data_IF_566249656318
#
_entry.id   IF_566249656318
#
_cell.length_a   1.000
_cell.length_b   1.000
_cell.length_c   1.000
_cell.angle_alpha   90.00
_cell.angle_beta   90.00
_cell.angle_gamma   90.00
#
_symmetry.space_group_name_H-M   'P 1'
#
loop_
_entity.id
_entity.type
_entity.pdbx_description
1 polymer ?
#
# COMPACT_ATOMS: atom_id res chain seq x y z
N UNK A 1 -27.39 6.16 -26.31
CA UNK A 1 -28.66 5.32 -26.84
C UNK A 1 -27.91 5.03 -28.17
N UNK A 2 -27.98 3.58 -29.26
CA UNK A 2 -29.28 2.57 -28.61
C UNK A 2 -27.61 1.63 -29.51
N UNK A 3 -27.61 0.32 -29.16
CA UNK A 3 -27.65 -0.99 -29.69
C UNK A 3 -28.51 -1.29 -30.05
N UNK A 4 -28.27 -2.15 -31.43
CA UNK A 4 -28.65 -3.20 -31.81
C UNK A 4 -28.32 -4.12 -33.08
N UNK A 5 -27.96 -4.98 -32.95
CA UNK A 5 -27.34 -6.03 -34.24
C UNK A 5 -27.85 -6.45 -35.21
N UNK A 6 -26.65 -6.28 -36.43
CA UNK A 6 -27.77 -7.00 -37.89
C UNK A 6 -27.65 -8.59 -37.73
N UNK A 7 -28.53 -9.04 -37.84
CA UNK A 7 -28.50 -10.87 -38.45
C UNK A 7 -28.43 -10.23 -40.05
N UNK A 8 -28.02 -11.81 -39.90
CA UNK A 8 -27.91 -12.20 -41.57
C UNK A 8 -28.45 -13.54 -41.86
N UNK A 9 -28.87 -13.54 -42.72
CA UNK A 9 -29.81 -14.61 -42.78
C UNK A 9 -29.11 -15.52 -44.17
N UNK A 10 -29.27 -16.64 -44.37
CA UNK A 10 -29.48 -17.50 -45.28
C UNK A 10 -27.95 -18.48 -46.12
N UNK A 11 -28.15 -19.17 -46.49
CA UNK A 11 -28.59 -20.42 -47.22
C UNK A 11 -28.71 -21.79 -46.99
N UNK A 12 -29.97 -22.44 -47.23
CA UNK A 12 -30.57 -23.64 -47.19
C UNK A 12 -29.74 -24.78 -48.26
N UNK A 13 -29.29 -25.70 -48.12
CA UNK A 13 -28.77 -26.83 -49.10
C UNK A 13 -30.24 -27.71 -48.60
N UNK A 14 -30.74 -28.19 -49.55
CA UNK A 14 -31.67 -29.33 -49.60
C UNK A 14 -31.15 -30.72 -50.01
N UNK A 15 -30.89 -31.60 -49.44
CA UNK A 15 -31.00 -32.78 -49.44
C UNK A 15 -32.01 -34.12 -49.12
N UNK A 16 -32.53 -34.68 -49.68
CA UNK A 16 -34.09 -35.29 -49.81
C UNK A 16 -33.84 -36.62 -48.53
N UNK A 17 -34.92 -37.27 -48.10
CA UNK A 17 -35.76 -38.28 -46.91
C UNK A 17 -35.45 -38.98 -48.08
N UNK A 18 -35.02 -40.08 -47.72
CA UNK A 18 -35.45 -41.24 -48.23
C UNK A 18 -34.30 -42.96 -48.17
N UNK A 19 -34.37 -43.12 -47.23
CA UNK A 19 -34.22 -44.54 -46.43
C UNK A 19 -34.20 -44.75 -45.38
N UNK A 20 -35.57 -45.30 -44.98
CA UNK A 20 -35.93 -46.59 -43.96
C UNK A 20 -35.49 -46.51 -42.32
N UNK A 21 -36.49 -46.71 -41.88
CA UNK A 21 -37.27 -47.69 -40.76
C UNK A 21 -36.47 -49.15 -40.73
N UNK A 22 -36.10 -49.26 -39.44
CA UNK A 22 -36.51 -49.59 -38.76
C UNK A 22 -35.63 -50.07 -37.47
N UNK A 23 -35.44 -50.18 -36.32
CA UNK A 23 -35.09 -50.33 -34.90
C UNK A 23 -35.31 -49.99 -33.74
N UNK A 24 -35.75 -50.37 -32.64
CA UNK A 24 -36.88 -50.27 -31.36
C UNK A 24 -35.51 -49.06 -30.56
N UNK A 25 -36.51 -47.82 -30.20
CA UNK A 25 -35.60 -46.99 -29.77
C UNK A 25 -35.99 -47.19 -28.57
N UNK A 26 -34.83 -47.73 -27.51
CA UNK A 26 -34.31 -47.23 -26.87
C UNK A 26 -33.15 -46.69 -26.76
N UNK A 27 -33.27 -45.25 -26.58
CA UNK A 27 -32.22 -44.51 -26.85
C UNK A 27 -31.36 -44.42 -25.15
N UNK A 28 -30.58 -45.37 -24.73
CA UNK A 28 -29.47 -45.72 -24.15
C UNK A 28 -28.71 -44.52 -23.77
N UNK A 29 -28.70 -44.11 -22.20
CA UNK A 29 -27.59 -43.05 -21.78
C UNK A 29 -25.82 -43.55 -22.61
N UNK A 30 -25.70 -42.25 -22.83
CA UNK A 30 -24.04 -42.81 -23.44
C UNK A 30 -23.42 -43.60 -22.77
N UNK A 31 -23.42 -43.76 -21.02
CA UNK A 31 -22.80 -44.26 -20.40
C UNK A 31 -22.90 -45.64 -20.19
N UNK A 32 -24.53 -46.09 -20.61
CA UNK A 32 -24.81 -47.48 -20.96
C UNK A 32 -24.68 -48.12 -21.97
N UNK A 33 -24.12 -47.84 -23.19
CA UNK A 33 -23.34 -48.38 -24.16
C UNK A 33 -22.50 -49.24 -24.01
N UNK A 34 -22.90 -50.77 -24.75
CA UNK A 34 -21.92 -51.61 -24.79
C UNK A 34 -20.54 -51.49 -25.96
N UNK A 35 -19.14 -51.82 -24.93
CA UNK A 35 -17.70 -51.22 -25.40
C UNK A 35 -18.06 -51.70 -26.70
N UNK A 36 -18.10 -50.51 -27.58
CA UNK A 36 -17.39 -51.13 -28.91
C UNK A 36 -15.66 -50.38 -30.05
N UNK A 37 -15.42 -49.58 -29.38
CA UNK A 37 -14.11 -48.95 -30.04
C UNK A 37 -12.88 -49.52 -29.41
N UNK A 38 -12.12 -50.47 -30.42
CA UNK A 38 -10.78 -50.99 -29.87
C UNK A 38 -9.71 -50.34 -30.07
N UNK A 39 -8.26 -50.16 -28.85
CA UNK A 39 -7.38 -49.04 -28.62
C UNK A 39 -5.91 -49.86 -28.12
N UNK A 40 -5.03 -49.60 -28.83
CA UNK A 40 -3.69 -49.75 -28.29
C UNK A 40 -3.82 -49.64 -27.10
N UNK A 41 -2.79 -50.74 -26.02
CA UNK A 41 -2.53 -50.03 -24.77
C UNK A 41 -1.27 -50.55 -24.54
N UNK A 42 -0.49 -49.97 -24.09
CA UNK A 42 0.61 -49.91 -23.61
C UNK A 42 0.89 -49.28 -21.91
N UNK A 43 2.07 -50.35 -21.11
CA UNK A 43 1.91 -49.61 -20.06
C UNK A 43 -0.01 -49.88 -19.12
N UNK A 44 -0.64 -49.26 -19.46
CA UNK A 44 -2.06 -49.27 -19.28
C UNK A 44 -3.23 -50.28 -19.61
N UNK A 45 -2.37 -51.24 -19.71
CA UNK A 45 -3.44 -52.44 -19.81
C UNK A 45 -4.45 -53.30 -19.07
N UNK A 46 -5.52 -53.63 -19.25
CA UNK A 46 -6.23 -54.41 -18.02
C UNK A 46 -5.81 -55.93 -18.16
N UNK A 47 -5.95 -56.70 -17.28
CA UNK A 47 -5.54 -57.95 -17.48
C UNK A 47 -6.00 -58.67 -18.20
N UNK A 48 -7.32 -58.35 -18.55
CA UNK A 48 -7.98 -59.40 -19.52
C UNK A 48 -7.22 -59.15 -21.22
N UNK A 49 -6.23 -58.08 -21.48
CA UNK A 49 -5.91 -57.47 -22.36
C UNK A 49 -4.84 -58.72 -23.38
N UNK A 50 -5.84 -58.83 -24.92
CA UNK A 50 -5.28 -59.93 -25.36
C UNK A 50 -4.27 -58.91 -26.64
N UNK A 51 -3.23 -59.36 -26.83
CA UNK A 51 -2.17 -58.49 -28.32
C UNK A 51 -2.21 -56.97 -27.96
N UNK A 52 -1.96 -56.61 -26.16
CA UNK A 52 -2.26 -55.09 -26.17
C UNK A 52 -3.11 -54.62 -26.72
N UNK A 53 -4.28 -55.00 -26.83
CA UNK A 53 -5.79 -54.32 -27.29
C UNK A 53 -6.60 -54.43 -26.49
N UNK A 54 -7.21 -53.24 -25.94
CA UNK A 54 -8.28 -53.13 -24.60
C UNK A 54 -9.34 -52.64 -26.05
N UNK A 55 -11.21 -52.89 -24.78
CA UNK A 55 -12.11 -52.36 -25.59
C UNK A 55 -12.94 -51.28 -24.64
N UNK A 56 -13.47 -50.18 -24.98
CA UNK A 56 -13.84 -49.30 -24.25
C UNK A 56 -15.33 -48.78 -25.04
N UNK A 57 -15.85 -48.44 -24.48
CA UNK A 57 -17.44 -47.10 -25.09
C UNK A 57 -16.87 -45.73 -24.86
N UNK A 58 -15.76 -45.15 -24.13
CA UNK A 58 -15.21 -44.21 -24.38
C UNK A 58 -14.20 -43.49 -25.21
N UNK A 59 -13.17 -43.33 -24.85
CA UNK A 59 -12.25 -43.39 -25.85
C UNK A 59 -10.93 -43.80 -25.45
N UNK A 60 -9.70 -43.82 -26.53
CA UNK A 60 -8.58 -44.18 -27.01
C UNK A 60 -7.63 -42.90 -26.37
N UNK A 61 -6.89 -43.43 -25.49
CA UNK A 61 -5.91 -42.06 -25.21
C UNK A 61 -4.42 -42.85 -25.09
N UNK A 62 -3.37 -41.54 -25.48
CA UNK A 62 -1.98 -41.73 -25.46
C UNK A 62 -1.29 -40.31 -24.22
N UNK A 63 -0.70 -40.50 -23.23
CA UNK A 63 0.14 -40.05 -22.59
C UNK A 63 1.23 -40.24 -22.36
N UNK A 64 1.72 -38.96 -22.43
CA UNK A 64 3.32 -38.70 -22.21
C UNK A 64 3.60 -38.09 -20.62
N UNK A 65 4.09 -38.42 -19.45
CA UNK A 65 4.66 -38.42 -18.27
C UNK A 65 6.22 -38.35 -18.11
N UNK A 66 6.21 -37.35 -17.56
CA UNK A 66 7.44 -37.11 -16.52
C UNK A 66 7.65 -37.89 -15.69
N UNK A 67 8.83 -39.00 -15.59
CA UNK A 67 8.87 -39.53 -14.37
C UNK A 67 9.65 -38.92 -13.16
N UNK A 68 9.78 -39.66 -12.04
CA UNK A 68 10.12 -38.78 -10.63
C UNK A 68 12.14 -38.66 -11.50
N UNK A 69 12.31 -39.56 -12.06
CA UNK A 69 13.66 -39.20 -12.42
C UNK A 69 13.64 -37.88 -13.44
N UNK A 70 12.77 -37.34 -14.51
CA UNK A 70 13.00 -36.99 -15.58
C UNK A 70 12.99 -37.49 -16.51
N UNK A 71 12.25 -38.67 -16.57
CA UNK A 71 12.68 -39.28 -17.98
C UNK A 71 11.25 -39.49 -18.55
N UNK A 72 11.19 -39.17 -20.08
CA UNK A 72 9.75 -39.25 -20.16
C UNK A 72 9.14 -40.75 -19.99
N UNK A 73 8.01 -41.39 -20.06
CA UNK A 73 7.73 -42.40 -20.38
C UNK A 73 6.10 -42.28 -21.32
N UNK A 74 5.78 -43.00 -22.12
CA UNK A 74 4.94 -43.09 -23.09
C UNK A 74 3.67 -44.24 -22.78
N UNK A 75 2.64 -44.14 -22.24
CA UNK A 75 1.39 -45.08 -21.89
C UNK A 75 0.31 -44.86 -23.15
N UNK A 76 -0.23 -45.60 -23.34
CA UNK A 76 -1.59 -45.47 -23.40
C UNK A 76 -2.28 -46.74 -23.57
N UNK A 77 -3.84 -46.56 -23.42
CA UNK A 77 -4.93 -47.49 -23.19
C UNK A 77 -5.86 -46.92 -23.14
N UNK A 78 -7.05 -47.36 -22.59
CA UNK A 78 -8.48 -47.66 -22.73
C UNK A 78 -8.92 -46.46 -22.12
N UNK A 79 -9.73 -45.54 -22.27
CA UNK A 79 -10.62 -44.67 -21.15
C UNK A 79 -12.40 -44.69 -21.07
N UNK A 80 -12.80 -45.42 -19.81
CA UNK A 80 -14.37 -44.96 -19.76
C UNK A 80 -15.35 -43.78 -20.30
N UNK A 81 -16.31 -43.75 -20.92
CA UNK A 81 -17.05 -42.67 -20.90
C UNK A 81 -17.09 -41.72 -20.15
N UNK A 82 -17.70 -42.37 -19.23
CA UNK A 82 -17.78 -41.73 -17.75
C UNK A 82 -16.66 -40.89 -17.26
N UNK A 83 -16.30 -39.15 -17.10
CA UNK A 83 -15.12 -38.59 -16.77
C UNK A 83 -14.32 -38.48 -17.90
N UNK A 84 -14.72 -39.19 -18.80
CA UNK A 84 -13.38 -39.18 -20.17
C UNK A 84 -13.38 -37.42 -20.63
N UNK A 85 -14.18 -36.71 -20.87
CA UNK A 85 -14.46 -35.22 -21.37
C UNK A 85 -13.33 -34.28 -20.19
N UNK A 86 -13.40 -35.14 -18.98
CA UNK A 86 -12.44 -34.37 -18.09
C UNK A 86 -11.02 -34.71 -18.06
N UNK A 87 -11.23 -36.38 -18.50
CA UNK A 87 -9.48 -36.84 -18.31
C UNK A 87 -8.82 -36.05 -19.67
N UNK A 88 -9.64 -35.86 -21.01
CA UNK A 88 -9.08 -35.63 -22.08
C UNK A 88 -8.30 -34.29 -21.79
N UNK A 89 -9.07 -33.18 -20.95
CA UNK A 89 -8.87 -31.87 -21.13
C UNK A 89 -7.78 -32.15 -20.04
N UNK A 90 -6.67 -31.83 -20.68
CA UNK A 90 -5.12 -31.63 -19.21
C UNK A 90 -5.42 -30.80 -18.61
N UNK A 91 -5.12 -30.70 -17.23
CA UNK A 91 -4.98 -29.63 -15.89
C UNK A 91 -3.68 -29.13 -16.65
N UNK A 92 -3.74 -27.44 -16.64
CA UNK A 92 -2.90 -26.14 -16.74
C UNK A 92 -1.76 -26.66 -15.28
N UNK A 93 -2.36 -27.15 -14.04
CA UNK A 93 -1.84 -26.99 -12.83
C UNK A 93 -1.64 -28.21 -11.88
N UNK A 94 -1.71 -29.37 -13.12
CA UNK A 94 -0.98 -30.55 -12.71
C UNK A 94 0.78 -30.26 -12.48
N UNK A 95 1.25 -30.85 -11.08
CA UNK A 95 2.19 -30.96 -10.60
C UNK A 95 3.50 -31.51 -11.08
N UNK A 96 3.12 -32.98 -12.23
CA UNK A 96 4.30 -33.44 -12.73
C UNK A 96 3.80 -33.03 -14.85
N UNK A 97 4.73 -32.56 -15.67
CA UNK A 97 4.47 -31.99 -17.02
C UNK A 97 4.09 -33.58 -17.19
N UNK A 98 2.74 -33.46 -17.88
CA UNK A 98 2.20 -34.61 -19.05
C UNK A 98 1.50 -33.86 -19.82
N UNK A 99 1.42 -34.45 -20.85
CA UNK A 99 0.04 -34.53 -22.19
C UNK A 99 -0.44 -35.32 -22.23
N UNK A 100 -1.90 -35.32 -22.15
CA UNK A 100 -2.63 -36.49 -22.83
C UNK A 100 -3.53 -35.96 -24.22
N UNK A 101 -3.58 -36.96 -24.78
CA UNK A 101 -4.25 -37.12 -26.03
C UNK A 101 -5.36 -37.90 -26.61
N UNK A 102 -6.60 -37.84 -26.81
CA UNK A 102 -7.72 -38.94 -27.01
C UNK A 102 -8.01 -38.37 -28.32
N UNK A 103 -8.86 -39.73 -28.43
CA UNK A 103 -9.30 -39.65 -30.19
C UNK A 103 -10.08 -41.07 -29.97
N UNK A 104 -11.25 -41.74 -30.83
CA UNK A 104 -12.52 -42.18 -30.74
C UNK A 104 -12.54 -42.74 -32.00
N UNK A 105 -11.78 -43.43 -32.34
CA UNK A 105 -11.38 -44.66 -33.86
C UNK A 105 -10.49 -46.11 -33.72
N UNK A 106 -11.42 -46.76 -34.32
CA UNK A 106 -10.21 -48.09 -33.62
C UNK A 106 -8.77 -48.20 -34.07
N UNK A 107 -8.10 -48.37 -32.96
CA UNK A 107 -6.33 -48.07 -32.60
C UNK A 107 -6.26 -46.73 -33.34
N UNK A 108 -6.53 -45.33 -33.12
CA UNK A 108 -6.27 -44.20 -33.40
C UNK A 108 -4.95 -43.49 -32.54
N UNK A 109 -4.99 -44.45 -31.41
CA UNK A 109 -4.02 -44.35 -30.01
C UNK A 109 -2.68 -45.03 -30.75
N UNK A 110 -2.39 -45.81 -31.77
CA UNK A 110 -1.40 -46.41 -31.93
C UNK A 110 0.17 -45.83 -32.66
N UNK A 111 -0.49 -44.80 -32.88
CA UNK A 111 0.65 -43.43 -34.03
C UNK A 111 0.69 -42.45 -33.16
N UNK A 112 -0.69 -42.13 -32.34
CA UNK A 112 0.00 -41.26 -31.15
C UNK A 112 0.60 -40.88 -30.51
N UNK A 113 1.70 -39.63 -30.37
CA UNK A 113 2.89 -39.23 -30.17
C UNK A 113 2.39 -37.69 -29.11
N UNK A 114 1.86 -37.95 -28.46
CA UNK A 114 1.67 -36.73 -27.61
C UNK A 114 2.92 -36.03 -26.90
N UNK A 115 3.08 -34.86 -27.21
CA UNK A 115 4.89 -34.34 -26.97
C UNK A 115 4.77 -33.42 -25.08
N UNK A 116 5.78 -33.60 -24.95
CA UNK A 116 5.68 -33.11 -23.28
C UNK A 116 5.24 -31.46 -23.67
N UNK A 117 4.69 -30.85 -23.05
CA UNK A 117 4.69 -29.32 -22.95
C UNK A 117 5.75 -28.59 -22.36
N UNK A 118 6.38 -27.45 -23.32
CA UNK A 118 7.23 -26.98 -23.36
C UNK A 118 7.69 -26.72 -22.03
N UNK A 119 8.90 -26.94 -21.54
CA UNK A 119 9.19 -26.00 -19.97
C UNK A 119 9.17 -24.67 -19.43
N UNK A 120 8.07 -24.39 -19.15
CA UNK A 120 7.46 -22.68 -18.54
C UNK A 120 8.60 -22.49 -17.98
N UNK A 121 8.90 -21.83 -18.46
CA UNK A 121 10.56 -21.16 -17.37
C UNK A 121 9.56 -20.12 -16.84
N UNK A 122 8.22 -20.14 -16.83
CA UNK A 122 7.26 -18.82 -16.52
C UNK A 122 7.40 -18.35 -15.13
N UNK A 123 8.07 -19.48 -13.79
CA UNK A 123 8.35 -19.02 -12.56
C UNK A 123 9.14 -18.06 -12.31
N UNK A 124 10.44 -17.59 -13.61
CA UNK A 124 10.97 -16.20 -13.93
C UNK A 124 10.72 -15.50 -14.43
N UNK A 125 9.59 -15.69 -15.59
CA UNK A 125 9.05 -14.78 -16.43
C UNK A 125 8.03 -14.14 -15.90
N UNK A 126 7.32 -14.40 -14.99
CA UNK A 126 6.38 -13.59 -13.72
C UNK A 126 7.06 -12.54 -13.07
N UNK A 127 8.10 -13.88 -12.64
CA UNK A 127 8.89 -12.89 -11.58
C UNK A 127 9.40 -12.04 -11.91
N UNK A 128 10.06 -12.18 -13.14
CA UNK A 128 10.92 -10.67 -13.17
C UNK A 128 10.29 -9.39 -12.93
N UNK A 129 9.07 -9.38 -14.44
CA UNK A 129 8.55 -8.27 -14.13
C UNK A 129 7.77 -7.97 -13.17
N UNK A 130 7.34 -8.71 -12.21
CA UNK A 130 7.17 -8.33 -10.75
C UNK A 130 7.92 -8.09 -9.65
N UNK A 131 9.25 -8.02 -9.75
CA UNK A 131 10.54 -7.96 -9.25
C UNK A 131 10.90 -6.52 -10.25
N UNK A 132 11.44 -6.27 -11.41
CA UNK A 132 11.31 -4.98 -11.87
C UNK A 132 10.05 -3.74 -11.61
N UNK A 133 9.58 -3.71 -11.55
CA UNK A 133 8.33 -2.98 -10.55
C UNK A 133 8.58 -2.74 -9.10
N UNK A 134 8.98 -3.56 -8.34
CA UNK A 134 9.25 -3.90 -7.02
C UNK A 134 10.45 -2.96 -6.44
N UNK A 135 11.79 -3.48 -7.51
CA UNK A 135 12.77 -2.50 -7.48
C UNK A 135 12.11 -0.77 -8.18
N UNK A 136 11.90 -0.89 -9.18
CA UNK A 136 11.08 0.81 -9.24
C UNK A 136 10.34 1.36 -8.45
N UNK A 137 9.97 0.82 -8.00
CA UNK A 137 8.92 1.40 -6.91
C UNK A 137 9.79 1.59 -5.47
N UNK A 138 10.74 0.57 -4.94
CA UNK A 138 11.66 1.14 -4.25
C UNK A 138 12.53 1.82 -4.34
N UNK A 139 13.10 1.94 -5.67
CA UNK A 139 13.94 3.18 -6.50
C UNK A 139 13.06 4.87 -6.17
N UNK A 140 11.73 4.80 -6.82
CA UNK A 140 11.02 6.05 -6.06
C UNK A 140 10.51 6.80 -5.09
N UNK A 141 10.77 5.57 -3.85
CA UNK A 141 10.31 5.65 -2.37
C UNK A 141 11.77 6.29 -1.86
N UNK A 142 13.13 6.19 -2.79
CA UNK A 142 14.03 6.18 -1.89
C UNK A 142 14.24 8.02 -2.42
N UNK A 143 13.95 8.33 -3.22
CA UNK A 143 13.80 9.47 -4.10
C UNK A 143 13.42 10.42 -3.46
N UNK A 144 12.09 10.22 -2.84
CA UNK A 144 11.22 10.64 -2.17
C UNK A 144 11.29 11.39 -1.04
N UNK A 145 12.14 10.37 -0.37
CA UNK A 145 12.37 10.44 1.07
C UNK A 145 13.61 11.45 0.87
N UNK A 146 14.90 11.04 -0.20
CA UNK A 146 15.66 12.06 -0.27
C UNK A 146 15.31 13.51 -0.26
N UNK A 147 14.58 14.34 -0.97
CA UNK A 147 13.76 15.27 -1.38
C UNK A 147 13.05 15.71 -0.87
N UNK A 148 12.03 14.76 0.38
CA UNK A 148 11.45 15.17 1.41
C UNK A 148 12.65 16.14 2.29
N UNK A 149 13.89 15.00 2.88
CA UNK A 149 14.81 14.93 4.01
C UNK A 149 15.50 16.37 3.57
N UNK A 150 16.13 16.53 2.55
CA UNK A 150 16.47 17.86 1.27
C UNK A 150 15.82 18.76 1.85
N UNK A 151 14.43 19.12 1.50
CA UNK A 151 13.43 20.17 1.94
C UNK A 151 13.26 20.24 3.41
N UNK A 152 13.03 19.20 4.10
CA UNK A 152 13.06 19.10 5.72
C UNK A 152 14.26 20.01 6.29
N UNK A 153 15.58 19.57 5.67
CA UNK A 153 16.72 20.48 5.72
C UNK A 153 16.57 22.02 5.70
N UNK A 154 16.38 21.95 4.50
CA UNK A 154 16.71 23.41 3.57
C UNK A 154 15.53 24.21 4.54
N UNK A 155 14.45 24.01 4.93
CA UNK A 155 13.23 24.59 6.02
C UNK A 155 13.92 25.15 7.24
N UNK A 156 14.51 23.73 7.66
CA UNK A 156 15.50 23.72 8.91
C UNK A 156 16.46 24.73 8.97
N UNK A 157 17.35 24.39 8.16
CA UNK A 157 18.44 25.59 7.99
C UNK A 157 18.20 26.72 7.60
N UNK A 158 16.77 27.04 6.70
CA UNK A 158 16.24 28.66 6.52
C UNK A 158 15.39 28.89 7.81
N UNK A 159 14.87 28.30 8.46
CA UNK A 159 14.48 28.73 9.80
C UNK A 159 15.26 29.06 10.66
N UNK A 160 16.87 28.12 11.25
CA UNK A 160 18.01 28.11 11.85
C UNK A 160 18.49 29.30 11.27
N UNK A 161 18.75 29.84 9.64
CA UNK A 161 19.20 30.83 9.51
C UNK A 161 19.15 32.33 9.59
N UNK A 162 17.40 32.54 9.80
CA UNK A 162 16.81 33.15 10.19
C UNK A 162 16.98 33.57 11.48
N UNK A 163 16.91 32.50 12.40
CA UNK A 163 17.03 32.42 13.93
C UNK A 163 18.53 33.13 14.19
N UNK A 164 19.86 32.66 13.41
CA UNK A 164 20.89 32.94 13.74
C UNK A 164 21.05 34.27 13.25
N UNK A 165 20.35 34.87 12.23
CA UNK A 165 20.56 36.28 11.97
C UNK A 165 19.87 37.13 12.79
N UNK A 166 18.70 36.67 13.42
CA UNK A 166 17.87 37.24 14.15
C UNK A 166 19.01 37.34 15.53
N UNK A 167 19.61 36.39 15.87
CA UNK A 167 20.42 36.30 16.97
C UNK A 167 22.06 37.18 17.01
N UNK A 168 22.29 37.30 15.74
CA UNK A 168 23.52 38.01 15.17
C UNK A 168 23.27 39.46 15.17
N UNK A 169 22.24 40.01 14.43
CA UNK A 169 21.39 41.24 14.90
C UNK A 169 21.26 41.90 16.22
N UNK A 170 20.81 41.13 17.23
CA UNK A 170 20.72 41.17 18.60
C UNK A 170 21.84 41.59 19.42
N UNK A 171 22.77 40.31 19.19
CA UNK A 171 24.15 40.96 19.45
C UNK A 171 25.01 42.15 18.66
N UNK A 172 24.71 42.33 17.77
CA UNK A 172 25.18 43.57 17.02
C UNK A 172 24.25 45.01 17.54
N UNK A 173 23.23 45.15 18.12
CA UNK A 173 22.59 46.17 18.81
C UNK A 173 22.86 46.47 19.89
N UNK A 174 23.64 45.37 20.55
CA UNK A 174 23.91 45.66 22.20
C UNK A 174 25.39 46.66 22.33
N UNK A 175 25.49 46.91 20.94
CA UNK A 175 27.16 48.44 21.07
C UNK A 175 26.10 49.70 20.94
N UNK A 176 24.94 49.85 20.40
CA UNK A 176 24.35 50.86 19.93
C UNK A 176 22.91 51.57 20.36
N UNK A 177 22.81 51.60 21.66
CA UNK A 177 21.69 52.65 21.75
C UNK A 177 22.01 53.79 23.39
N UNK A 178 22.00 54.69 22.82
CA UNK A 178 22.33 55.80 24.15
C UNK A 178 20.67 55.58 25.09
N UNK A 179 20.73 55.68 26.51
CA UNK A 179 20.37 56.15 27.47
C UNK A 179 18.97 56.91 27.56
N UNK A 180 17.41 56.86 27.19
CA UNK A 180 16.70 57.52 27.41
C UNK A 180 15.67 56.53 28.29
N UNK A 181 15.04 57.10 29.42
CA UNK A 181 14.16 56.37 30.22
C UNK A 181 14.23 55.08 30.15
N UNK A 182 14.43 54.58 31.56
CA UNK A 182 14.77 53.70 31.79
C UNK A 182 13.54 52.96 32.35
N UNK A 183 12.85 51.73 32.43
CA UNK A 183 12.03 51.36 33.33
C UNK A 183 11.54 51.27 34.28
N UNK A 184 12.89 51.50 35.25
CA UNK A 184 12.29 51.90 36.69
C UNK A 184 12.28 52.95 36.48
N UNK A 185 12.48 54.17 35.69
CA UNK A 185 12.02 55.50 35.97
C UNK A 185 10.48 55.17 35.83
N UNK A 186 10.01 54.79 34.78
CA UNK A 186 8.14 54.37 34.46
C UNK A 186 7.53 53.83 35.27
N UNK A 187 8.15 53.10 36.31
CA UNK A 187 7.61 51.90 37.17
C UNK A 187 7.53 53.25 38.70
N UNK A 188 8.72 53.86 38.90
CA UNK A 188 8.29 54.82 40.15
C UNK A 188 7.29 56.07 39.64
N UNK A 189 7.91 56.62 38.47
CA UNK A 189 6.85 57.79 37.95
C UNK A 189 5.24 56.98 38.27
N UNK A 190 4.64 55.87 38.05
CA UNK A 190 3.58 55.01 38.11
C UNK A 190 2.84 55.26 39.77
N UNK A 191 4.27 54.67 40.54
CA UNK A 191 3.97 54.99 41.82
C UNK A 191 4.22 55.91 43.45
N UNK A 192 4.49 56.76 42.11
CA UNK A 192 4.69 58.81 42.73
C UNK A 192 3.26 59.55 42.88
N UNK A 193 2.50 58.65 42.08
CA UNK A 193 1.26 59.23 42.29
C UNK A 193 0.40 58.72 43.35
N UNK A 194 -0.24 58.99 44.32
CA UNK A 194 -0.41 58.38 45.07
C UNK A 194 -2.37 58.13 44.86
N UNK A 195 -2.11 57.12 44.16
CA UNK A 195 -3.34 55.75 44.71
C UNK A 195 -3.00 54.66 44.31
N UNK A 196 -1.94 53.80 45.02
CA UNK A 196 -2.19 52.45 45.52
C UNK A 196 -2.48 51.32 43.95
N UNK A 197 -2.03 51.48 42.59
CA UNK A 197 -2.72 50.64 41.78
C UNK A 197 -1.27 50.65 40.61
N UNK A 198 -0.47 49.38 40.21
CA UNK A 198 0.53 49.66 39.64
C UNK A 198 -0.06 49.75 38.21
N UNK A 199 0.99 49.93 36.99
CA UNK A 199 1.25 50.48 35.34
C UNK A 199 -0.42 50.33 35.34
N UNK A 200 -1.34 51.26 34.37
CA UNK A 200 -2.61 51.28 34.22
C UNK A 200 -2.98 50.05 33.49
N UNK A 201 -4.10 49.79 32.95
CA UNK A 201 -4.45 47.99 32.71
C UNK A 201 -4.43 48.32 31.20
N UNK A 202 -4.47 49.30 30.42
CA UNK A 202 -4.19 50.02 29.14
C UNK A 202 -2.56 49.70 28.77
N UNK A 203 -1.73 50.17 29.87
CA UNK A 203 0.10 49.92 29.91
C UNK A 203 0.45 48.60 29.55
N UNK A 204 -0.38 47.56 30.86
CA UNK A 204 -0.16 46.15 30.56
C UNK A 204 -0.10 45.53 28.93
N UNK A 205 -1.52 46.27 28.52
CA UNK A 205 -1.91 45.44 27.08
C UNK A 205 -0.90 45.73 25.91
N UNK A 206 -0.68 46.78 26.06
CA UNK A 206 0.28 47.59 25.04
C UNK A 206 1.59 47.33 25.19
N UNK A 207 2.05 46.96 26.39
CA UNK A 207 3.73 46.64 27.00
C UNK A 207 4.07 45.52 25.90
N UNK A 208 3.08 44.41 26.41
CA UNK A 208 2.82 43.10 25.63
C UNK A 208 3.38 42.75 24.09
N UNK A 209 2.42 43.62 23.50
CA UNK A 209 2.85 43.66 21.99
C UNK A 209 3.63 44.53 21.74
N UNK A 210 4.80 45.10 22.43
CA UNK A 210 6.25 45.95 22.52
C UNK A 210 7.24 45.00 22.75
N UNK A 211 6.63 43.87 23.74
CA UNK A 211 8.01 42.95 23.72
C UNK A 211 8.06 42.04 22.82
N UNK A 212 9.80 42.03 22.65
CA UNK A 212 10.77 41.13 21.66
C UNK A 212 10.75 40.45 22.30
N UNK A 213 10.31 38.83 22.28
CA UNK A 213 11.09 37.80 22.87
C UNK A 213 12.07 37.07 22.03
N UNK A 214 13.33 37.00 23.36
CA UNK A 214 14.33 36.64 22.82
C UNK A 214 14.60 35.20 22.80
N UNK A 215 14.85 34.12 23.96
CA UNK A 215 14.93 33.36 24.38
C UNK A 215 14.30 32.41 25.10
N UNK A 216 14.08 31.19 25.43
CA UNK A 216 13.22 30.31 26.50
C UNK A 216 13.89 30.15 27.28
N UNK A 217 14.02 30.76 28.47
CA UNK A 217 14.70 30.66 29.89
C UNK A 217 14.39 29.42 30.86
N UNK A 218 12.88 29.04 30.46
CA UNK A 218 12.39 27.81 31.37
C UNK A 218 10.95 27.53 30.79
N UNK A 219 10.97 26.14 31.37
CA UNK A 219 9.40 25.25 31.31
C UNK A 219 8.65 24.99 32.91
N UNK A 220 7.75 25.17 32.83
CA UNK A 220 7.24 25.19 34.17
C UNK A 220 5.74 24.14 33.73
N UNK A 221 5.21 23.46 35.08
CA UNK A 221 3.49 22.97 34.38
C UNK A 221 2.43 23.67 33.83
N UNK A 222 2.53 24.93 34.30
CA UNK A 222 2.04 25.83 33.92
C UNK A 222 2.07 26.74 33.00
N UNK A 223 3.11 26.96 32.21
CA UNK A 223 3.53 28.28 30.96
C UNK A 223 5.48 28.05 30.64
N UNK A 224 5.14 28.94 29.84
CA UNK A 224 6.86 29.32 29.51
C UNK A 224 7.32 30.15 29.98
N UNK A 225 8.71 30.29 30.80
CA UNK A 225 9.24 31.36 30.87
C UNK A 225 10.53 31.71 29.73
N UNK A 226 10.18 32.85 29.51
CA UNK A 226 11.12 33.53 28.27
C UNK A 226 11.72 35.30 29.00
N UNK A 227 13.34 35.28 28.23
CA UNK A 227 13.88 36.42 28.26
C UNK A 227 13.16 37.35 26.99
N UNK A 228 12.56 38.23 27.56
CA UNK A 228 12.37 39.11 26.29
C UNK A 228 12.71 40.67 26.20
N UNK A 229 13.64 41.46 25.47
CA UNK A 229 13.26 42.90 25.49
C UNK A 229 12.61 43.57 25.41
N UNK A 230 12.05 45.07 26.24
CA UNK A 230 11.16 45.94 26.27
C UNK A 230 12.36 47.11 26.07
N UNK A 231 12.31 47.63 25.15
CA UNK A 231 12.79 49.25 24.92
C UNK A 231 14.37 49.27 25.53
N UNK A 232 15.23 48.05 24.84
CA UNK A 232 16.33 47.66 25.26
C UNK A 232 16.44 47.08 26.60
N UNK A 233 15.68 47.15 27.51
CA UNK A 233 16.39 46.21 29.22
C UNK A 233 15.54 44.82 29.07
N UNK A 234 16.40 43.92 29.38
CA UNK A 234 16.06 42.46 29.70
C UNK A 234 15.00 42.34 30.68
N UNK A 235 13.40 41.21 29.92
CA UNK A 235 12.74 41.43 30.94
C UNK A 235 12.41 40.20 31.07
N UNK A 236 11.93 39.75 32.34
CA UNK A 236 11.29 37.62 32.26
C UNK A 236 9.92 37.87 31.85
N UNK A 237 9.14 37.51 30.72
CA UNK A 237 7.94 37.23 30.05
C UNK A 237 7.19 35.54 30.92
N UNK A 238 6.40 35.47 31.39
CA UNK A 238 5.91 34.19 31.76
C UNK A 238 4.80 33.89 30.62
N UNK A 239 4.76 32.86 29.96
CA UNK A 239 3.53 32.77 28.97
C UNK A 239 2.42 31.75 28.94
N UNK A 240 1.36 31.69 29.60
CA UNK A 240 0.33 31.11 29.92
C UNK A 240 -0.18 30.66 28.64
N UNK A 241 -0.38 29.00 28.68
CA UNK A 241 -1.31 28.67 27.52
C UNK A 241 -3.17 29.19 27.86
N UNK A 242 -3.78 29.26 26.81
CA UNK A 242 -5.24 29.41 27.19
C UNK A 242 -5.83 28.49 28.06
N UNK A 243 -5.51 27.42 28.18
CA UNK A 243 -5.92 26.55 28.62
C UNK A 243 -5.87 27.04 30.31
N UNK A 244 -5.00 27.61 30.80
CA UNK A 244 -4.75 27.65 32.59
C UNK A 244 -5.10 29.05 32.72
N UNK A 245 -6.13 29.98 31.56
CA UNK A 245 -6.06 31.43 31.98
C UNK A 245 -6.32 31.71 33.36
N UNK A 246 -7.41 30.43 34.11
CA UNK A 246 -7.16 30.57 35.67
C UNK A 246 -6.36 30.81 36.76
N UNK A 247 -5.01 30.22 36.17
CA UNK A 247 -3.72 30.07 36.77
C UNK A 247 -3.26 31.79 36.65
N UNK A 248 -3.53 32.09 35.37
CA UNK A 248 -2.61 33.14 34.92
C UNK A 248 -3.68 34.54 35.78
N UNK A 249 -5.05 34.27 36.13
CA UNK A 249 -5.86 35.44 36.75
C UNK A 249 -5.16 35.11 37.77
N UNK A 250 -4.83 33.87 38.89
CA UNK A 250 -4.68 34.05 40.01
C UNK A 250 -3.30 34.90 40.43
N UNK A 251 -2.34 34.62 39.39
CA UNK A 251 -0.65 35.14 39.62
C UNK A 251 -1.16 36.63 39.67
N UNK A 252 -1.68 36.83 38.31
CA UNK A 252 -1.41 38.14 38.23
C UNK A 252 -2.25 39.35 39.64
N UNK A 253 -3.15 38.41 40.17
CA UNK A 253 -3.89 38.80 41.06
C UNK A 253 -2.95 39.31 42.29
N UNK A 254 -2.16 37.63 42.42
CA UNK A 254 -1.15 37.88 43.93
C UNK A 254 -0.06 39.34 43.60
N UNK A 255 0.56 39.29 42.37
CA UNK A 255 1.52 40.54 42.22
C UNK A 255 0.60 41.66 42.03
N UNK A 256 -0.53 41.80 41.60
CA UNK A 256 -0.76 42.79 42.21
C UNK A 256 -1.97 43.58 43.39
N UNK A 257 -1.53 42.79 44.22
CA UNK A 257 -1.71 43.14 45.59
C UNK A 257 -1.04 44.04 46.21
N UNK A 258 -1.47 44.84 46.47
CA UNK A 258 -0.78 46.04 46.96
C UNK A 258 -0.06 45.88 48.29
N UNK A 259 -0.06 44.94 48.89
CA UNK A 259 1.25 44.72 50.14
C UNK A 259 2.21 43.66 50.10
N UNK A 260 2.54 43.37 48.59
CA UNK A 260 3.45 42.11 48.29
C UNK A 260 4.61 42.43 47.75
N UNK A 261 4.83 43.81 47.33
CA UNK A 261 5.76 44.35 47.17
C UNK A 261 7.41 44.16 47.64
N UNK A 262 7.91 43.56 47.96
CA UNK A 262 9.42 43.39 48.67
C UNK A 262 10.51 43.09 47.41
N UNK A 263 11.50 44.02 48.35
CA UNK A 263 13.10 43.28 47.09
C UNK A 263 13.47 42.03 46.88
N UNK A 264 12.75 40.83 47.76
CA UNK A 264 13.30 39.49 47.65
C UNK A 264 11.77 39.24 46.99
N UNK A 265 10.76 39.99 46.50
CA UNK A 265 9.79 39.08 45.46
C UNK A 265 10.20 39.86 44.20
N UNK A 266 10.12 38.89 42.79
CA UNK A 266 9.92 39.31 41.45
C UNK A 266 8.65 40.23 41.25
N UNK A 267 8.19 41.08 41.40
CA UNK A 267 7.04 42.04 41.33
C UNK A 267 7.08 43.03 41.04
#
# INVERSE_FOLDING_TARGET
GQNLPSMLHGTGMKTNPEQKKEADGVTLAPEDTLPFLKCYCSGHCPDDAINNTCITNGHCFAIIEEDEHGEPTLASGCMKYEGSDFQCKDSPKAQLRRTIECCRTDFCNQDLQPTLPPLDNGLFGGSIRWLAVLISMAVCIIVMIILFSCFCYKHYCKSMAKRHCYNRDLEQDEAFIPAGESLKDLIDQSQSSGSGSGLPLLVQRTIAKQIQMVRQVGKGRYGEVWMGKWRGEKVAVKVFFTTEEASWFRETEIYQTVLMRHENILG
#
